data_IF_568428533751
#
_entry.id   IF_568428533751
#
_cell.length_a   1.000
_cell.length_b   1.000
_cell.length_c   1.000
_cell.angle_alpha   90.00
_cell.angle_beta   90.00
_cell.angle_gamma   90.00
#
_symmetry.space_group_name_H-M   'P 1'
#
loop_
_entity.id
_entity.type
_entity.pdbx_description
1 polymer ?
#
# COMPACT_ATOMS: atom_id res chain seq x y z
N UNK A 1 23.76 27.49 -9.43
CA UNK A 1 22.97 26.33 -9.08
C UNK A 1 21.68 26.96 -9.07
N UNK A 2 20.59 26.77 -10.00
CA UNK A 2 18.56 26.87 -9.18
C UNK A 2 18.25 26.00 -8.35
N UNK A 3 17.83 26.73 -7.19
CA UNK A 3 17.13 25.79 -6.21
C UNK A 3 15.64 25.42 -6.70
N UNK A 4 15.65 23.95 -6.44
CA UNK A 4 14.55 23.09 -6.99
C UNK A 4 13.46 23.35 -5.83
N UNK A 5 13.90 23.13 -4.58
CA UNK A 5 12.99 22.90 -3.13
C UNK A 5 11.93 23.54 -3.96
N UNK A 6 10.70 22.80 -3.35
CA UNK A 6 8.95 23.73 -2.98
C UNK A 6 8.53 22.75 -2.14
N UNK A 7 7.37 23.45 -1.63
CA UNK A 7 6.11 22.99 -0.59
C UNK A 7 4.75 22.73 -1.54
N UNK A 8 4.38 21.26 -1.12
CA UNK A 8 3.39 21.05 -2.39
C UNK A 8 2.33 20.32 -0.95
N UNK A 9 1.31 20.63 -0.85
CA UNK A 9 0.02 20.17 0.49
C UNK A 9 0.68 20.30 2.05
N UNK A 10 1.56 21.13 2.12
CA UNK A 10 2.45 21.15 3.48
C UNK A 10 3.58 20.38 3.49
N UNK A 11 4.02 19.57 2.20
CA UNK A 11 4.49 18.28 2.39
C UNK A 11 6.30 19.24 1.77
N UNK A 12 7.27 19.37 2.30
CA UNK A 12 8.69 19.87 1.82
C UNK A 12 9.30 18.62 0.90
N UNK A 13 9.60 19.35 -0.34
CA UNK A 13 10.52 18.51 -1.33
C UNK A 13 11.38 19.18 -1.74
N UNK A 14 12.44 18.24 -2.11
CA UNK A 14 13.88 18.95 -1.99
C UNK A 14 13.51 19.09 -3.86
N UNK A 15 12.72 18.61 -4.82
CA UNK A 15 12.24 18.79 -6.24
C UNK A 15 10.97 19.22 -6.54
N UNK A 16 10.51 19.42 -7.72
CA UNK A 16 9.23 19.46 -7.83
C UNK A 16 8.83 17.83 -8.58
N UNK A 17 9.76 17.14 -8.86
CA UNK A 17 9.82 15.72 -9.51
C UNK A 17 9.57 14.62 -8.82
N UNK A 18 8.05 14.10 -8.86
CA UNK A 18 7.52 12.89 -8.05
C UNK A 18 7.25 11.84 -8.90
N UNK A 19 8.12 10.81 -8.63
CA UNK A 19 7.94 9.47 -8.96
C UNK A 19 6.94 8.67 -9.01
N UNK A 20 5.52 8.63 -10.44
CA UNK A 20 3.93 8.17 -10.43
C UNK A 20 4.11 7.00 -9.97
N UNK A 21 2.77 6.67 -9.84
CA UNK A 21 2.76 4.55 -9.12
C UNK A 21 2.55 4.07 -10.24
N UNK A 22 3.53 3.42 -9.90
CA UNK A 22 3.81 2.15 -11.26
C UNK A 22 4.79 1.12 -10.74
N UNK A 23 5.62 0.38 -11.14
CA UNK A 23 6.14 -1.24 -11.27
C UNK A 23 7.75 -0.32 -10.39
N UNK A 24 8.26 0.49 -10.56
CA UNK A 24 9.43 0.95 -9.78
C UNK A 24 9.19 1.31 -8.29
N UNK A 25 7.92 2.23 -8.24
CA UNK A 25 7.47 2.64 -6.93
C UNK A 25 6.87 1.64 -6.38
N UNK A 26 6.24 0.18 -6.83
CA UNK A 26 6.24 -0.82 -5.85
C UNK A 26 7.28 -1.81 -5.87
N UNK A 27 8.42 -1.91 -6.21
CA UNK A 27 9.64 -2.03 -5.73
C UNK A 27 10.49 -1.99 -4.78
N UNK A 28 10.44 -2.16 -3.27
CA UNK A 28 11.60 -1.06 -2.87
C UNK A 28 12.93 -1.33 -2.86
N UNK A 29 13.59 -2.57 -3.63
CA UNK A 29 14.56 -2.20 -3.94
C UNK A 29 15.08 -1.06 -5.20
N UNK A 30 13.79 -0.42 -6.07
CA UNK A 30 13.77 0.80 -6.45
C UNK A 30 14.08 1.57 -6.04
N UNK A 31 13.90 1.96 -4.94
CA UNK A 31 12.95 3.44 -3.92
C UNK A 31 14.63 4.18 -3.77
N UNK A 32 15.34 3.38 -3.21
CA UNK A 32 16.80 4.48 -2.95
C UNK A 32 17.40 4.87 -4.49
N UNK A 33 17.26 4.40 -5.38
CA UNK A 33 17.88 4.98 -7.01
C UNK A 33 16.72 5.89 -7.48
N UNK A 34 15.46 5.36 -7.43
CA UNK A 34 14.54 7.06 -7.41
C UNK A 34 14.83 8.15 -6.45
N UNK A 35 15.10 8.22 -5.32
CA UNK A 35 15.79 8.81 -4.62
C UNK A 35 16.86 9.81 -5.12
N UNK A 36 17.86 8.69 -5.28
CA UNK A 36 19.32 9.06 -5.78
C UNK A 36 19.10 9.91 -7.18
N UNK A 37 18.20 9.66 -7.82
CA UNK A 37 18.07 10.49 -9.17
C UNK A 37 17.45 11.73 -8.99
N UNK A 38 16.51 11.62 -8.06
CA UNK A 38 16.59 13.61 -7.49
C UNK A 38 14.82 13.55 -7.38
N UNK A 39 14.23 12.56 -7.52
CA UNK A 39 12.82 12.26 -6.95
C UNK A 39 12.30 13.55 -5.85
N UNK A 40 11.14 14.21 -5.56
CA UNK A 40 11.06 14.49 -4.85
C UNK A 40 10.25 14.14 -3.46
N UNK A 41 9.34 13.05 -4.02
CA UNK A 41 8.39 12.33 -3.39
C UNK A 41 8.86 11.13 -4.35
N UNK A 42 7.58 9.70 -4.01
CA UNK A 42 7.01 8.93 -4.99
C UNK A 42 5.79 8.66 -4.27
N UNK A 43 4.67 8.47 -5.15
CA UNK A 43 4.02 8.09 -5.30
C UNK A 43 3.39 6.11 -5.15
N UNK A 44 2.81 5.18 -4.07
CA UNK A 44 3.03 3.94 -4.14
C UNK A 44 1.79 3.23 -5.64
N UNK A 45 2.12 2.34 -5.45
CA UNK A 45 1.08 1.81 -6.24
C UNK A 45 -0.49 1.76 -5.99
N UNK A 46 -1.39 2.09 -6.60
CA UNK A 46 -2.48 2.10 -6.04
C UNK A 46 -3.46 1.02 -5.44
N UNK A 47 -3.87 1.40 -4.30
CA UNK A 47 -5.03 -0.18 -3.31
C UNK A 47 -6.09 0.05 -4.05
N UNK A 48 -6.43 -0.96 -4.97
CA UNK A 48 -8.25 -0.31 -5.30
C UNK A 48 -9.24 -1.35 -4.31
N UNK A 49 -10.39 -0.37 -4.33
CA UNK A 49 -11.62 -0.85 -3.47
C UNK A 49 -11.84 -2.17 -3.46
N UNK A 50 -11.75 -2.87 -5.05
CA UNK A 50 -11.85 -4.50 -5.31
C UNK A 50 -10.60 -5.07 -4.54
N UNK A 51 -9.63 -4.72 -4.25
CA UNK A 51 -8.54 -6.01 -3.13
C UNK A 51 -9.30 -5.49 -2.38
N UNK A 52 -9.56 -4.17 -1.63
CA UNK A 52 -10.36 -4.23 0.05
C UNK A 52 -11.51 -5.17 0.28
N UNK A 53 -12.37 -5.35 -0.98
CA UNK A 53 -13.50 -6.04 -0.68
C UNK A 53 -13.45 -7.33 -0.61
N UNK A 54 -12.17 -7.84 -1.80
CA UNK A 54 -12.17 -9.20 -2.10
C UNK A 54 -11.39 -9.68 -0.98
N UNK A 55 -10.32 -9.02 -0.06
CA UNK A 55 -9.72 -9.57 1.53
C UNK A 55 -10.25 -9.40 2.41
N UNK A 56 -11.62 -8.52 2.70
CA UNK A 56 -12.94 -8.52 3.57
C UNK A 56 -13.75 -10.10 3.11
N UNK A 57 -14.11 -10.33 2.06
CA UNK A 57 -14.80 -11.45 1.91
C UNK A 57 -14.16 -12.79 2.23
N UNK A 58 -12.67 -12.61 2.06
CA UNK A 58 -11.69 -13.93 1.93
C UNK A 58 -11.91 -14.34 3.46
N UNK A 59 -11.71 -13.27 4.29
CA UNK A 59 -11.43 -13.31 5.65
C UNK A 59 -13.18 -13.54 6.40
N UNK A 60 -13.90 -13.22 5.99
CA UNK A 60 -15.45 -13.56 6.70
C UNK A 60 -15.61 -15.03 5.75
N UNK A 61 -15.90 -15.52 4.61
CA UNK A 61 -15.33 -16.92 4.36
C UNK A 61 -14.69 -18.12 5.31
N UNK A 62 -13.43 -17.34 5.65
CA UNK A 62 -12.48 -17.98 6.84
C UNK A 62 -13.12 -18.11 8.26
N UNK A 63 -13.81 -17.36 8.36
CA UNK A 63 -14.34 -16.94 9.99
C UNK A 63 -15.64 -18.27 9.32
N UNK A 64 -16.44 -18.09 8.88
CA UNK A 64 -17.69 -18.49 8.63
C UNK A 64 -17.86 -20.17 8.57
N UNK A 65 -16.69 -20.10 7.45
CA UNK A 65 -16.38 -22.25 7.19
C UNK A 65 -15.93 -22.49 8.79
N UNK A 66 -15.18 -22.04 9.27
CA UNK A 66 -14.90 -22.36 10.71
C UNK A 66 -16.10 -22.65 11.60
N UNK A 67 -17.07 -21.69 11.94
CA UNK A 67 -17.93 -21.66 12.80
C UNK A 67 -19.15 -22.82 12.63
N UNK A 68 -19.24 -23.04 11.09
CA UNK A 68 -20.29 -24.64 10.40
C UNK A 68 -20.02 -25.89 11.10
N UNK A 69 -18.50 -26.19 11.31
CA UNK A 69 -18.31 -27.36 11.14
C UNK A 69 -17.41 -27.90 11.97
N UNK A 70 -17.08 -27.54 13.64
CA UNK A 70 -16.22 -28.18 14.42
C UNK A 70 -16.72 -27.20 15.27
N UNK A 71 -17.42 -27.66 16.64
CA UNK A 71 -17.98 -26.95 18.04
C UNK A 71 -16.54 -27.01 19.17
N UNK A 72 -15.86 -27.66 18.56
CA UNK A 72 -13.96 -27.71 19.61
C UNK A 72 -13.20 -27.30 18.84
N UNK A 73 -12.90 -27.16 17.88
CA UNK A 73 -11.45 -26.47 17.48
C UNK A 73 -11.95 -25.14 16.35
N UNK A 74 -11.20 -24.50 17.73
CA UNK A 74 -10.67 -23.08 17.16
C UNK A 74 -10.14 -22.58 16.14
N UNK A 75 -8.92 -23.07 16.13
CA UNK A 75 -7.88 -23.07 15.05
C UNK A 75 -7.58 -24.23 14.16
N UNK A 76 -8.18 -24.10 13.08
CA UNK A 76 -7.98 -24.60 11.75
C UNK A 76 -7.93 -23.36 10.11
N UNK A 77 -7.30 -22.03 10.43
CA UNK A 77 -7.16 -21.96 9.17
C UNK A 77 -6.38 -22.45 8.43
N UNK A 78 -6.19 -22.70 7.30
CA UNK A 78 -5.19 -23.38 6.37
C UNK A 78 -4.71 -22.21 6.02
N UNK A 79 -3.60 -22.47 5.72
CA UNK A 79 -2.51 -21.18 5.22
C UNK A 79 -2.89 -20.94 3.95
N UNK A 80 -3.69 -20.65 3.66
CA UNK A 80 -4.25 -20.28 2.07
C UNK A 80 -2.66 -19.08 1.81
N UNK A 81 -2.19 -19.57 0.18
CA UNK A 81 -1.23 -19.22 0.07
C UNK A 81 -1.03 -18.20 -1.12
N UNK A 82 -2.37 -17.33 -0.35
CA UNK A 82 -2.64 -16.39 -1.70
C UNK A 82 -1.98 -15.29 -2.06
N UNK A 83 -1.50 -15.12 -2.84
CA UNK A 83 -0.43 -13.37 -2.83
C UNK A 83 -1.13 -12.82 -1.91
N UNK A 84 -0.02 -11.92 -0.86
CA UNK A 84 -0.49 -10.93 -0.45
C UNK A 84 -1.18 -9.78 -0.54
N UNK A 85 -2.67 -9.47 -0.82
CA UNK A 85 -2.92 -8.05 -1.68
C UNK A 85 -3.87 -8.14 -1.13
N UNK A 86 -4.06 -6.36 -1.29
CA UNK A 86 -5.17 -6.02 -0.57
C UNK A 86 -4.33 -5.44 0.55
N UNK A 87 -5.19 -4.41 1.26
CA UNK A 87 -5.05 -3.81 2.22
C UNK A 87 -3.54 -3.58 3.13
N UNK A 88 -3.21 -4.99 3.92
CA UNK A 88 -1.78 -5.25 4.82
C UNK A 88 -0.78 -4.82 3.92
N UNK A 89 -0.64 -5.70 2.36
CA UNK A 89 0.12 -5.50 2.01
C UNK A 89 0.55 -3.89 1.79
N UNK A 90 -0.54 -3.48 1.50
CA UNK A 90 0.05 -1.75 1.11
C UNK A 90 0.32 -0.91 1.95
N UNK A 91 -0.12 -1.43 3.47
CA UNK A 91 0.42 -1.04 4.21
C UNK A 91 1.93 -0.95 4.46
N UNK A 92 1.95 -2.52 4.46
CA UNK A 92 3.22 -2.64 4.76
C UNK A 92 4.58 -2.08 3.54
N UNK A 93 3.84 -1.59 2.54
CA UNK A 93 4.75 -0.51 1.32
C UNK A 93 4.76 0.60 1.85
N UNK A 94 3.49 1.02 2.68
CA UNK A 94 3.58 2.57 3.12
C UNK A 94 4.56 2.50 4.93
N UNK A 95 5.19 1.34 5.19
CA UNK A 95 5.96 1.49 6.53
C UNK A 95 7.08 1.36 5.96
N UNK A 96 7.46 0.52 5.04
CA UNK A 96 8.68 0.51 4.39
C UNK A 96 9.18 1.37 3.49
N UNK A 97 8.23 2.20 3.07
CA UNK A 97 8.47 3.65 2.69
C UNK A 97 8.89 4.42 3.61
N UNK A 98 8.30 4.73 4.45
CA UNK A 98 8.52 5.49 6.05
C UNK A 98 9.84 5.45 6.09
N UNK A 99 10.06 4.02 6.41
CA UNK A 99 11.70 3.59 7.18
C UNK A 99 12.84 3.54 6.59
N UNK A 100 12.57 3.84 4.76
CA UNK A 100 13.71 3.48 3.79
C UNK A 100 13.98 4.57 2.96
N UNK A 101 12.83 5.50 3.32
CA UNK A 101 13.02 6.80 2.14
C UNK A 101 13.63 8.21 2.86
N UNK A 102 14.20 9.17 2.69
CA UNK A 102 14.95 10.37 2.85
C UNK A 102 13.74 11.28 2.33
N UNK A 103 12.50 11.00 1.07
CA UNK A 103 11.61 11.69 0.72
C UNK A 103 9.94 11.41 1.35
N UNK A 104 8.94 12.16 0.80
CA UNK A 104 7.88 11.49 1.07
C UNK A 104 7.27 10.49 0.41
N UNK A 105 6.69 9.28 0.85
CA UNK A 105 5.93 8.47 -0.12
C UNK A 105 4.39 8.85 0.11
N UNK A 106 3.76 8.52 -1.32
CA UNK A 106 2.21 9.39 -1.12
C UNK A 106 1.52 7.60 -1.14
N UNK A 107 0.63 7.13 0.12
CA UNK A 107 -0.07 5.93 -0.66
C UNK A 107 -1.05 6.53 -1.71
N UNK A 108 -1.57 5.97 -2.45
CA UNK A 108 -2.58 5.79 -3.24
C UNK A 108 -3.79 4.84 -3.47
N UNK A 109 -4.56 5.14 -3.47
CA UNK A 109 -6.13 4.28 -2.62
C UNK A 109 -6.51 4.76 -4.39
N UNK A 110 -7.55 3.78 -5.10
CA UNK A 110 -8.36 4.11 -5.82
C UNK A 110 -9.49 3.73 -5.59
N UNK A 111 -11.05 4.18 -5.34
CA UNK A 111 -11.75 3.62 -5.09
C UNK A 111 -13.33 4.63 -5.44
N UNK A 112 -14.52 3.96 -6.04
CA UNK A 112 -15.51 4.24 -6.81
C UNK A 112 -16.92 4.47 -6.11
N UNK A 113 -17.13 3.68 -4.52
CA UNK A 113 -18.38 4.16 -4.03
C UNK A 113 -18.02 4.40 -2.51
N UNK A 114 -18.88 5.55 -2.07
CA UNK A 114 -18.58 6.27 -0.69
C UNK A 114 -18.54 5.11 0.47
N UNK A 115 -17.33 4.80 0.58
CA UNK A 115 -17.35 4.27 2.19
C UNK A 115 -16.41 2.85 2.06
N UNK A 116 -16.78 2.33 0.64
CA UNK A 116 -15.76 1.04 0.10
C UNK A 116 -14.40 0.88 0.89
N UNK A 117 -13.41 2.00 0.40
CA UNK A 117 -12.67 1.93 0.90
C UNK A 117 -12.16 2.28 2.19
N UNK A 118 -13.06 2.62 3.06
CA UNK A 118 -12.64 3.04 4.45
C UNK A 118 -12.70 1.90 5.33
N UNK A 119 -12.90 0.40 4.97
CA UNK A 119 -13.20 -0.48 5.14
C UNK A 119 -11.50 -1.24 6.10
#
# INVERSE_FOLDING_TARGET
>A
MTDLSTTYLGLQLRSPLVASAGPHTGNPAMWQRLEDAGAGAIVLPSLFEEEIEHDAFTREQAYDFNADQFGEAQSFLPALDLPDVGPSRHLALVEQARERLGIPGIASLNGTSPGGWVR
#
